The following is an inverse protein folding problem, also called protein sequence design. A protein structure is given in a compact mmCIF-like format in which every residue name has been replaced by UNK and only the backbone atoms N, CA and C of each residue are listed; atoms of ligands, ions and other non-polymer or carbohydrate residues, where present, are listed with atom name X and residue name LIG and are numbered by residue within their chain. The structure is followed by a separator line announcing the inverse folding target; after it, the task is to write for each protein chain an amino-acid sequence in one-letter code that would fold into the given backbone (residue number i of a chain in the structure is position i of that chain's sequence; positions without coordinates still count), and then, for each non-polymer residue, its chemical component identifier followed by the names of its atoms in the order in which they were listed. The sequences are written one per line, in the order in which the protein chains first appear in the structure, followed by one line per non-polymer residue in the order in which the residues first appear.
data_IF_692392488316
#
_entry.id   IF_692392488316
#
_cell.length_a   1.000
_cell.length_b   1.000
_cell.length_c   1.000
_cell.angle_alpha   90.00
_cell.angle_beta   90.00
_cell.angle_gamma   90.00
#
_symmetry.space_group_name_H-M   'P 1'
#
loop_
_entity.id
_entity.type
_entity.pdbx_description
1 polymer ?
#
# COMPACT_ATOMS: atom_id res chain seq x y z
N UNK A 1 -45.23 -69.60 -64.32
CA UNK A 1 -44.87 -69.60 -63.06
C UNK A 1 -44.94 -71.42 -62.77
N UNK A 2 -43.88 -71.78 -61.98
CA UNK A 2 -43.28 -72.97 -61.88
C UNK A 2 -43.94 -73.37 -60.08
N UNK A 3 -44.38 -74.35 -59.92
CA UNK A 3 -44.76 -74.65 -58.37
C UNK A 3 -44.26 -74.39 -57.46
N UNK A 4 -42.68 -74.31 -57.63
CA UNK A 4 -41.50 -73.98 -56.32
C UNK A 4 -41.64 -72.74 -55.84
N UNK A 5 -41.76 -71.33 -56.99
CA UNK A 5 -41.71 -70.46 -56.93
C UNK A 5 -43.13 -69.93 -55.81
N UNK A 6 -43.95 -70.35 -56.52
CA UNK A 6 -45.53 -69.76 -55.80
C UNK A 6 -45.34 -70.60 -54.18
N UNK A 7 -44.39 -71.85 -53.88
CA UNK A 7 -44.72 -71.89 -52.43
C UNK A 7 -43.33 -71.03 -51.86
N UNK A 8 -42.51 -70.74 -52.59
CA UNK A 8 -41.39 -69.73 -51.82
C UNK A 8 -42.06 -67.78 -51.55
N UNK A 9 -42.91 -67.82 -52.19
CA UNK A 9 -43.36 -66.37 -52.45
C UNK A 9 -44.45 -66.41 -51.60
N UNK A 10 -45.58 -67.81 -51.49
CA UNK A 10 -45.83 -68.17 -49.99
C UNK A 10 -45.91 -68.01 -49.01
N UNK A 11 -44.55 -68.32 -48.70
CA UNK A 11 -44.03 -68.91 -47.48
C UNK A 11 -43.29 -67.80 -47.11
N UNK A 12 -42.76 -66.32 -47.98
CA UNK A 12 -42.58 -65.15 -47.91
C UNK A 12 -43.70 -64.41 -47.37
N UNK A 13 -44.68 -64.68 -47.86
CA UNK A 13 -46.15 -63.98 -47.25
C UNK A 13 -46.28 -64.19 -45.90
N UNK A 14 -46.47 -65.47 -45.64
CA UNK A 14 -46.56 -65.91 -44.40
C UNK A 14 -45.84 -65.33 -43.11
N UNK A 15 -44.89 -65.27 -43.99
CA UNK A 15 -43.73 -64.41 -42.62
C UNK A 15 -43.82 -63.13 -42.65
N UNK A 16 -44.08 -62.47 -43.48
CA UNK A 16 -44.73 -60.77 -43.65
C UNK A 16 -45.83 -60.57 -42.72
N UNK A 17 -46.23 -61.43 -43.27
CA UNK A 17 -47.97 -62.13 -42.28
C UNK A 17 -47.88 -61.65 -40.87
N UNK A 18 -46.69 -63.21 -40.52
CA UNK A 18 -46.05 -63.04 -38.90
C UNK A 18 -46.33 -62.44 -38.51
N UNK A 19 -45.24 -61.67 -39.12
CA UNK A 19 -44.74 -60.00 -38.55
C UNK A 19 -45.48 -58.97 -38.55
N UNK A 20 -45.97 -58.61 -39.52
CA UNK A 20 -47.14 -58.00 -38.78
C UNK A 20 -48.23 -57.72 -37.79
N UNK A 21 -48.42 -59.56 -37.72
CA UNK A 21 -49.69 -60.01 -36.41
C UNK A 21 -49.03 -59.52 -35.66
N UNK A 22 -47.40 -59.75 -35.63
CA UNK A 22 -46.69 -59.68 -34.13
C UNK A 22 -46.68 -57.96 -34.00
N UNK A 23 -46.26 -57.04 -34.78
CA UNK A 23 -46.35 -55.49 -34.50
C UNK A 23 -47.42 -55.21 -34.29
N UNK A 24 -48.76 -55.58 -35.16
CA UNK A 24 -50.30 -55.50 -34.55
C UNK A 24 -50.64 -55.86 -33.41
N UNK A 25 -50.00 -56.72 -33.06
CA UNK A 25 -50.20 -57.54 -31.46
C UNK A 25 -49.73 -56.42 -30.81
N UNK A 26 -48.26 -56.15 -30.81
CA UNK A 26 -47.48 -55.58 -29.94
C UNK A 26 -48.12 -54.14 -29.90
N UNK A 27 -48.56 -53.53 -30.54
CA UNK A 27 -49.06 -52.01 -30.71
C UNK A 27 -50.62 -52.07 -30.08
N UNK A 28 -51.36 -52.95 -30.25
CA UNK A 28 -52.69 -53.41 -29.58
C UNK A 28 -52.18 -54.31 -28.01
N UNK A 29 -50.90 -54.36 -27.79
CA UNK A 29 -50.76 -54.81 -26.07
C UNK A 29 -50.18 -53.10 -25.64
N UNK A 30 -50.19 -51.89 -26.31
CA UNK A 30 -49.96 -50.89 -25.70
C UNK A 30 -48.39 -50.57 -25.94
N UNK A 31 -47.19 -51.17 -27.17
CA UNK A 31 -46.19 -51.35 -27.23
C UNK A 31 -45.47 -49.77 -27.70
N UNK A 32 -46.10 -48.84 -27.60
CA UNK A 32 -45.51 -47.66 -27.28
C UNK A 32 -46.32 -46.96 -26.30
N UNK A 33 -45.85 -47.74 -25.21
CA UNK A 33 -46.68 -47.63 -23.69
C UNK A 33 -46.23 -46.05 -23.69
N UNK A 34 -47.30 -44.96 -23.49
CA UNK A 34 -47.03 -43.86 -22.35
C UNK A 34 -46.40 -44.11 -21.18
N UNK A 35 -46.47 -45.15 -20.45
CA UNK A 35 -45.72 -45.51 -19.13
C UNK A 35 -44.13 -45.65 -19.46
N UNK A 36 -43.56 -46.17 -21.11
CA UNK A 36 -42.17 -46.19 -21.08
C UNK A 36 -41.67 -45.05 -21.46
N UNK A 37 -42.11 -43.99 -22.15
CA UNK A 37 -42.41 -42.68 -22.56
C UNK A 37 -41.97 -41.73 -21.27
N UNK A 38 -43.10 -41.80 -20.30
CA UNK A 38 -43.02 -41.52 -18.97
C UNK A 38 -42.13 -41.67 -17.74
N UNK A 39 -41.77 -42.87 -18.11
CA UNK A 39 -40.11 -43.03 -16.97
C UNK A 39 -39.03 -42.86 -17.50
N UNK A 40 -38.62 -42.67 -19.10
CA UNK A 40 -37.73 -41.99 -19.69
C UNK A 40 -37.74 -40.46 -19.92
N UNK A 41 -38.80 -39.75 -19.93
CA UNK A 41 -39.22 -38.23 -19.35
C UNK A 41 -38.83 -38.36 -18.14
N UNK A 42 -39.24 -39.09 -16.83
CA UNK A 42 -38.74 -38.94 -15.41
C UNK A 42 -37.19 -38.87 -15.36
N UNK A 43 -36.80 -40.21 -15.76
CA UNK A 43 -35.58 -40.10 -15.61
C UNK A 43 -34.51 -38.92 -16.08
N UNK A 44 -35.15 -38.63 -17.41
CA UNK A 44 -34.04 -37.50 -18.13
C UNK A 44 -34.00 -36.23 -17.09
N UNK A 45 -35.38 -35.99 -16.47
CA UNK A 45 -35.75 -34.43 -15.80
C UNK A 45 -34.91 -34.65 -14.16
N UNK A 46 -35.23 -36.09 -13.63
CA UNK A 46 -34.38 -36.51 -12.48
C UNK A 46 -32.65 -36.04 -12.93
N UNK A 47 -32.36 -36.68 -13.88
CA UNK A 47 -31.08 -36.01 -14.19
C UNK A 47 -30.74 -34.84 -14.95
N UNK A 48 -31.32 -34.24 -15.61
CA UNK A 48 -31.38 -32.82 -15.57
C UNK A 48 -31.00 -31.73 -14.04
N UNK A 49 -32.09 -32.07 -13.20
CA UNK A 49 -32.29 -31.62 -11.93
C UNK A 49 -31.04 -31.72 -10.93
N UNK A 50 -30.27 -33.01 -11.26
CA UNK A 50 -29.55 -33.53 -10.30
C UNK A 50 -28.33 -32.39 -11.17
N UNK A 51 -27.87 -32.76 -12.46
CA UNK A 51 -27.01 -31.65 -12.94
C UNK A 51 -26.93 -29.90 -12.91
N UNK A 52 -28.28 -29.86 -12.52
CA UNK A 52 -28.67 -28.16 -11.83
C UNK A 52 -27.94 -28.33 -10.64
N UNK A 53 -28.57 -28.85 -9.87
CA UNK A 53 -28.06 -29.02 -8.27
C UNK A 53 -26.52 -29.15 -8.16
N UNK A 54 -26.15 -30.06 -8.80
CA UNK A 54 -24.12 -30.38 -9.29
C UNK A 54 -23.64 -28.89 -9.15
N UNK A 55 -24.36 -28.11 -10.84
CA UNK A 55 -23.96 -26.79 -11.10
C UNK A 55 -23.79 -25.81 -10.61
N UNK A 56 -24.94 -25.79 -9.39
CA UNK A 56 -25.09 -24.75 -8.28
C UNK A 56 -24.13 -24.98 -7.14
N UNK A 57 -23.79 -26.44 -6.92
CA UNK A 57 -22.33 -26.93 -5.78
C UNK A 57 -21.53 -25.98 -5.90
N UNK A 58 -21.09 -26.67 -7.31
CA UNK A 58 -19.69 -26.16 -8.02
C UNK A 58 -19.60 -24.78 -8.07
N UNK A 59 -20.76 -24.17 -8.27
CA UNK A 59 -20.21 -22.53 -8.88
C UNK A 59 -20.64 -21.57 -7.13
N UNK A 60 -21.27 -22.71 -6.00
CA UNK A 60 -21.28 -22.16 -4.76
C UNK A 60 -19.68 -22.35 -4.21
N UNK A 61 -18.96 -23.64 -4.60
CA UNK A 61 -17.73 -23.92 -4.14
C UNK A 61 -16.68 -23.29 -4.58
N UNK A 62 -16.73 -22.75 -6.01
CA UNK A 62 -15.77 -21.70 -6.61
C UNK A 62 -15.55 -20.73 -6.22
N UNK A 63 -16.80 -20.10 -5.84
CA UNK A 63 -16.74 -18.67 -4.80
C UNK A 63 -15.94 -19.17 -3.73
N UNK A 64 -16.20 -20.09 -2.80
CA UNK A 64 -15.47 -19.77 -1.46
C UNK A 64 -14.40 -20.01 -1.79
N UNK A 65 -14.02 -20.88 -2.87
CA UNK A 65 -12.39 -21.34 -3.44
C UNK A 65 -11.43 -19.65 -3.36
N UNK A 66 -12.16 -19.29 -4.34
CA UNK A 66 -11.66 -17.50 -5.03
C UNK A 66 -11.59 -16.74 -3.38
N UNK A 67 -12.65 -17.15 -2.61
CA UNK A 67 -12.72 -15.98 -1.47
C UNK A 67 -11.25 -16.39 -0.50
N UNK A 68 -11.02 -17.89 -0.70
CA UNK A 68 -9.96 -18.43 0.07
C UNK A 68 -9.16 -17.88 -0.43
N UNK A 69 -8.49 -18.24 -2.04
CA UNK A 69 -7.59 -17.64 -2.77
C UNK A 69 -6.76 -16.17 -2.23
N UNK A 70 -8.35 -15.37 -2.63
CA UNK A 70 -7.73 -14.29 -2.57
C UNK A 70 -7.29 -13.45 -1.00
N UNK A 71 -7.99 -14.12 0.16
CA UNK A 71 -7.37 -14.24 1.42
C UNK A 71 -5.96 -14.32 2.09
N UNK A 72 -5.77 -15.87 0.58
CA UNK A 72 -3.63 -16.50 0.76
C UNK A 72 -3.12 -15.10 0.04
N UNK A 73 -3.87 -15.00 -0.88
CA UNK A 73 -2.75 -13.67 -1.55
C UNK A 73 -2.51 -12.58 -0.58
N UNK A 74 -3.57 -12.16 0.23
CA UNK A 74 -3.66 -11.09 0.78
C UNK A 74 -2.14 -11.16 1.69
N UNK A 75 -2.45 -12.44 2.50
CA UNK A 75 -1.59 -12.85 3.41
C UNK A 75 -0.20 -12.74 2.82
N UNK A 76 0.30 -13.60 1.61
CA UNK A 76 1.33 -13.60 1.37
C UNK A 76 1.77 -12.22 1.29
N UNK A 77 0.85 -11.01 0.21
CA UNK A 77 1.38 -9.70 0.23
C UNK A 77 1.84 -8.85 1.26
N UNK A 78 1.05 -9.58 2.35
CA UNK A 78 1.31 -8.33 3.63
C UNK A 78 2.73 -9.10 4.12
N UNK A 79 3.01 -10.21 4.51
CA UNK A 79 4.54 -11.00 4.62
C UNK A 79 5.72 -10.34 3.76
N UNK A 80 4.97 -10.47 2.36
CA UNK A 80 6.47 -9.65 1.49
C UNK A 80 6.72 -8.34 2.18
N UNK A 81 5.68 -7.64 2.10
CA UNK A 81 5.47 -6.86 2.29
C UNK A 81 6.60 -6.15 3.87
N UNK A 82 6.53 -7.01 4.84
CA UNK A 82 7.06 -7.27 6.56
C UNK A 82 8.62 -7.40 5.74
N UNK A 83 8.84 -8.49 5.32
CA UNK A 83 10.12 -8.84 4.91
C UNK A 83 10.92 -7.45 4.25
N UNK A 84 10.17 -7.16 3.38
CA UNK A 84 11.22 -5.70 2.42
C UNK A 84 11.15 -4.49 3.82
N UNK A 85 10.27 -4.37 4.54
CA UNK A 85 10.62 -3.67 5.77
C UNK A 85 11.04 -3.67 6.74
N UNK A 86 11.78 -5.28 6.76
CA UNK A 86 12.81 -5.31 7.52
C UNK A 86 13.90 -5.45 6.79
N UNK A 87 14.20 -5.68 6.01
CA UNK A 87 15.39 -5.33 4.78
C UNK A 87 16.11 -3.93 4.72
N UNK A 88 14.82 -3.09 4.43
CA UNK A 88 14.87 -1.50 4.48
C UNK A 88 15.78 -1.04 6.22
N UNK A 89 15.03 -1.73 6.79
CA UNK A 89 15.31 -1.40 8.58
C UNK A 89 16.89 -2.08 8.60
N UNK A 90 17.22 -2.91 8.18
CA UNK A 90 18.89 -3.47 8.16
C UNK A 90 19.42 -2.50 7.35
N UNK A 91 19.41 -2.37 6.31
CA UNK A 91 20.05 -1.63 5.07
C UNK A 91 20.56 0.10 6.02
N UNK A 92 19.21 0.68 6.37
CA UNK A 92 19.35 1.68 7.12
C UNK A 92 20.10 1.96 8.50
N UNK A 93 20.01 0.89 9.16
CA UNK A 93 20.53 0.41 10.25
C UNK A 93 22.39 0.36 10.25
N UNK A 94 22.58 -0.03 9.06
CA UNK A 94 24.21 -0.07 8.20
C UNK A 94 24.81 0.92 8.32
N UNK A 95 23.83 1.62 7.45
CA UNK A 95 24.59 3.00 6.70
C UNK A 95 24.34 3.76 7.87
N UNK A 96 23.54 3.86 9.26
CA UNK A 96 23.78 4.62 10.61
C UNK A 96 24.80 4.29 10.87
N UNK A 97 25.45 2.76 11.19
CA UNK A 97 26.52 2.82 11.96
C UNK A 97 27.76 2.95 11.09
N UNK A 98 27.85 3.07 9.54
CA UNK A 98 29.15 3.50 8.99
C UNK A 98 29.20 5.02 9.22
N UNK A 99 27.53 5.75 9.14
CA UNK A 99 27.91 7.45 9.22
C UNK A 99 28.23 7.57 10.33
N UNK A 100 28.13 6.78 11.81
CA UNK A 100 28.66 7.04 13.14
C UNK A 100 30.52 6.49 13.31
N UNK A 101 30.66 5.66 12.00
CA UNK A 101 32.16 5.36 12.63
C UNK A 101 32.39 6.44 11.36
N UNK A 102 32.06 7.05 10.61
CA UNK A 102 33.15 8.09 9.70
C UNK A 102 33.11 9.76 10.84
N UNK A 103 31.92 9.46 11.59
CA UNK A 103 31.95 11.10 12.54
C UNK A 103 32.46 10.77 13.09
N UNK A 104 33.61 9.66 14.03
CA UNK A 104 34.35 9.37 14.89
C UNK A 104 35.34 9.86 14.60
N UNK A 105 35.99 8.88 13.18
CA UNK A 105 37.25 8.82 12.56
C UNK A 105 37.57 10.96 11.77
N UNK A 106 36.74 11.07 12.21
CA UNK A 106 36.45 12.92 11.37
C UNK A 106 36.66 13.38 12.95
N UNK A 107 36.12 13.13 13.73
CA UNK A 107 36.41 13.54 15.52
C UNK A 107 37.68 13.63 15.87
N UNK A 108 38.20 12.67 15.98
CA UNK A 108 39.68 11.62 15.95
C UNK A 108 40.49 12.66 14.70
N UNK A 109 40.77 12.85 13.80
CA UNK A 109 41.13 13.67 12.72
C UNK A 109 41.23 15.04 13.64
N UNK A 110 39.80 15.79 14.25
CA UNK A 110 39.94 16.85 14.79
C UNK A 110 40.56 17.50 15.61
N UNK A 111 40.21 16.29 17.04
CA UNK A 111 41.18 16.18 18.08
C UNK A 111 42.64 16.36 17.94
N UNK A 112 43.23 15.30 16.94
CA UNK A 112 44.40 15.30 16.71
C UNK A 112 44.85 16.74 15.83
N UNK A 113 44.43 17.18 15.36
CA UNK A 113 44.71 18.99 14.58
C UNK A 113 44.20 19.96 15.87
N UNK A 114 43.65 20.08 16.42
CA UNK A 114 42.91 20.98 17.46
C UNK A 114 44.59 20.69 18.64
N UNK A 115 44.53 19.69 18.84
CA UNK A 115 45.94 18.99 20.00
C UNK A 115 47.36 19.85 19.48
N UNK A 116 47.85 19.62 18.23
CA UNK A 116 49.02 20.41 17.79
C UNK A 116 49.18 22.02 17.27
N UNK A 117 47.69 22.27 17.58
CA UNK A 117 47.14 23.46 17.25
C UNK A 117 47.47 24.17 18.84
N UNK A 118 46.79 23.66 19.86
CA UNK A 118 47.64 24.00 20.89
C UNK A 118 48.47 23.77 21.53
N UNK A 119 49.02 23.01 21.25
CA UNK A 119 50.76 22.90 21.43
C UNK A 119 51.50 24.24 20.69
N UNK A 120 51.26 24.08 19.34
CA UNK A 120 51.73 25.35 18.75
C UNK A 120 51.46 26.76 19.71
N UNK A 121 50.64 26.76 20.02
CA UNK A 121 49.64 28.14 20.49
C UNK A 121 50.39 28.36 22.09
N UNK A 122 50.88 27.17 23.01
CA UNK A 122 51.42 27.02 23.95
C UNK A 122 52.87 27.49 23.90
N UNK A 123 53.59 27.22 22.95
CA UNK A 123 55.11 27.16 22.38
C UNK A 123 55.39 28.78 21.95
N UNK A 124 54.49 29.23 21.49
CA UNK A 124 54.21 30.49 20.67
C UNK A 124 53.82 31.64 21.99
N UNK A 125 53.08 31.16 22.69
CA UNK A 125 52.77 32.11 24.04
C UNK A 125 54.11 31.82 24.84
N UNK A 126 54.86 31.23 25.17
CA UNK A 126 55.93 31.28 25.58
C UNK A 126 57.37 31.69 24.66
N UNK A 127 57.38 31.25 23.72
CA UNK A 127 58.36 32.84 22.57
C UNK A 127 57.93 34.03 23.09
N UNK A 128 56.96 34.19 22.65
CA UNK A 128 56.44 35.57 23.33
C UNK A 128 56.76 36.29 24.56
N UNK A 129 56.56 35.65 25.26
CA UNK A 129 56.93 35.88 27.01
C UNK A 129 58.60 35.85 27.38
N UNK A 130 59.38 35.18 26.85
CA UNK A 130 60.26 35.78 26.43
C UNK A 130 61.14 36.67 26.15
N UNK A 131 60.43 36.97 24.41
CA UNK A 131 60.22 38.39 23.78
C UNK A 131 60.23 39.41 24.79
N UNK A 132 59.24 39.27 25.26
CA UNK A 132 58.64 40.60 26.11
C UNK A 132 59.77 40.56 27.54
N UNK A 133 60.25 39.99 27.57
CA UNK A 133 60.80 39.86 28.85
C UNK A 133 62.12 40.41 28.48
N UNK A 134 63.02 40.33 27.29
CA UNK A 134 64.33 40.57 26.89
C UNK A 134 63.90 41.99 26.65
N UNK A 135 62.70 42.64 25.65
CA UNK A 135 62.76 43.69 25.20
C UNK A 135 63.09 44.20 26.67
N UNK A 136 62.19 44.10 27.19
CA UNK A 136 62.01 45.10 28.77
C UNK A 136 63.28 45.16 29.03
N UNK A 137 63.96 44.63 28.92
CA UNK A 137 65.84 44.59 29.40
C UNK A 137 66.44 45.55 28.85
N UNK A 138 66.24 45.07 27.56
CA UNK A 138 66.88 45.95 26.27
C UNK A 138 66.34 47.52 26.36
N UNK A 139 65.39 47.61 26.99
CA UNK A 139 64.53 48.75 26.59
C UNK A 139 64.87 49.66 27.96
N UNK A 140 64.85 48.99 29.14
CA UNK A 140 65.75 49.58 30.63
C UNK A 140 67.14 49.73 30.09
N UNK A 141 67.99 49.04 29.14
CA UNK A 141 69.24 49.61 28.98
C UNK A 141 69.73 50.83 28.15
N UNK A 142 68.66 51.17 27.15
CA UNK A 142 68.23 52.14 26.11
C UNK A 142 68.00 53.47 26.33
N UNK A 143 68.79 54.48 26.59
CA UNK A 143 68.25 55.42 26.33
C UNK A 143 67.82 56.04 25.03
N UNK A 144 66.62 56.30 25.01
CA UNK A 144 65.73 56.21 23.72
C UNK A 144 66.00 57.88 23.60
N UNK A 145 66.77 58.05 21.90
CA UNK A 145 66.74 59.22 21.35
C UNK A 145 65.47 59.20 20.41
N UNK A 146 64.54 60.08 20.35
CA UNK A 146 63.25 60.42 19.37
C UNK A 146 64.41 60.36 17.66
N UNK A 147 63.52 58.94 17.19
CA UNK A 147 64.24 58.50 15.74
C UNK A 147 62.91 59.58 14.77
N UNK A 148 63.29 60.25 14.17
CA UNK A 148 62.05 60.81 13.06
C UNK A 148 61.94 59.47 12.25
N UNK A 149 60.59 59.25 11.61
CA UNK A 149 60.10 57.77 10.92
C UNK A 149 59.95 58.46 9.58
N UNK A 150 60.12 60.14 9.23
CA UNK A 150 60.06 60.32 7.93
C UNK A 150 60.96 60.13 7.38
N UNK A 151 62.15 60.09 7.81
CA UNK A 151 63.70 60.02 7.65
C UNK A 151 64.35 58.70 7.05
N UNK A 152 64.32 58.77 5.60
CA UNK A 152 65.44 57.43 4.80
C UNK A 152 66.22 57.44 5.83
N UNK A 153 66.53 55.27 5.60
CA UNK A 153 68.10 55.09 6.38
C UNK A 153 68.97 55.75 6.40
N UNK A 154 68.82 56.33 4.72
CA UNK A 154 70.26 56.75 4.22
C UNK A 154 71.81 55.84 3.64
N UNK A 155 71.34 54.37 3.44
CA UNK A 155 71.76 53.59 3.02
C UNK A 155 72.19 53.33 1.50
N UNK A 156 71.83 54.46 0.80
CA UNK A 156 72.23 54.62 -0.67
C UNK A 156 71.94 53.16 -1.42
N UNK A 157 70.40 52.70 -0.94
CA UNK A 157 69.66 52.03 -1.79
C UNK A 157 68.44 53.14 -2.56
N UNK A 158 68.77 52.42 -4.08
CA UNK A 158 67.66 53.16 -5.40
C UNK A 158 66.63 53.22 -4.62
N UNK A 159 65.58 52.30 -3.90
CA UNK A 159 64.36 52.10 -3.61
C UNK A 159 63.58 52.25 -1.98
N UNK A 160 64.95 53.13 -0.97
CA UNK A 160 64.77 53.14 -0.02
C UNK A 160 63.42 53.91 0.37
N UNK A 161 62.63 53.33 1.47
CA UNK A 161 61.36 54.09 1.80
C UNK A 161 61.45 54.05 3.63
N UNK A 162 61.15 54.95 3.85
CA UNK A 162 60.71 55.69 5.17
C UNK A 162 59.36 54.51 5.95
N UNK A 163 60.36 54.38 7.12
CA UNK A 163 59.63 53.17 7.93
C UNK A 163 57.74 53.58 7.53
N UNK A 164 57.60 54.75 7.67
CA UNK A 164 56.30 54.86 7.36
C UNK A 164 55.90 54.39 6.66
N UNK A 165 56.21 54.57 4.92
CA UNK A 165 55.68 53.93 4.14
C UNK A 165 55.56 52.89 3.99
N UNK A 166 56.97 52.00 4.42
CA UNK A 166 57.16 50.85 4.51
C UNK A 166 55.93 49.94 5.35
N UNK A 167 55.15 50.39 6.78
CA UNK A 167 54.36 49.93 7.41
C UNK A 167 52.98 50.46 6.56
N UNK A 168 52.71 51.51 6.05
CA UNK A 168 51.45 51.46 4.63
C UNK A 168 51.74 50.80 3.44
N UNK A 169 52.34 50.46 2.88
CA UNK A 169 52.50 49.32 2.15
C UNK A 169 52.04 47.80 2.59
N UNK A 170 52.77 47.65 4.02
CA UNK A 170 52.63 46.65 4.75
C UNK A 170 50.50 46.15 5.54
N UNK A 171 50.24 46.92 5.50
CA UNK A 171 48.70 47.72 5.70
C UNK A 171 47.85 47.42 4.25
N UNK A 172 48.73 48.11 3.24
CA UNK A 172 47.71 47.68 2.04
C UNK A 172 47.59 46.16 1.25
N UNK A 173 49.15 45.46 1.45
CA UNK A 173 49.13 44.12 1.20
C UNK A 173 48.10 42.79 2.32
N UNK A 174 48.27 43.84 3.09
CA UNK A 174 47.36 42.88 4.36
C UNK A 174 45.79 42.66 3.71
N UNK A 175 45.65 44.49 3.66
CA UNK A 175 44.20 44.42 3.52
C UNK A 175 44.04 43.81 1.91
N UNK A 176 44.82 43.63 1.45
CA UNK A 176 44.81 43.22 -0.05
C UNK A 176 44.14 41.87 -0.15
N UNK A 177 45.01 40.82 1.30
CA UNK A 177 45.44 39.58 1.08
C UNK A 177 43.86 39.82 2.28
N UNK A 178 43.37 40.17 2.53
CA UNK A 178 42.14 40.30 3.67
C UNK A 178 40.53 40.35 2.63
N UNK A 179 40.84 40.94 1.21
CA UNK A 179 40.16 41.53 0.84
C UNK A 179 40.18 39.56 -0.24
N UNK A 180 41.10 39.60 -0.92
CA UNK A 180 41.11 38.30 -1.24
C UNK A 180 40.33 37.14 -0.52
N UNK A 181 40.47 36.83 0.66
CA UNK A 181 40.09 35.89 1.58
C UNK A 181 38.24 36.05 1.75
N UNK A 182 38.04 37.49 1.98
CA UNK A 182 36.64 37.32 1.74
C UNK A 182 35.85 37.37 0.35
N UNK A 183 36.27 37.94 -0.50
CA UNK A 183 36.03 37.39 -2.09
C UNK A 183 35.87 35.76 -2.16
N UNK A 184 36.99 34.93 -1.30
CA UNK A 184 36.80 33.65 -2.05
C UNK A 184 35.62 32.90 -0.52
N UNK A 185 35.85 33.49 0.56
CA UNK A 185 34.84 33.34 1.10
C UNK A 185 33.23 33.32 0.88
N UNK A 186 32.74 34.34 0.11
CA UNK A 186 31.83 35.21 -0.54
C UNK A 186 31.48 34.14 -1.66
N UNK A 187 32.01 33.83 -2.67
CA UNK A 187 32.52 32.65 -3.55
C UNK A 187 31.78 30.97 -3.07
N UNK A 188 32.66 30.68 -2.07
CA UNK A 188 32.17 29.61 -1.49
C UNK A 188 31.04 29.07 -0.66
N UNK A 189 30.38 30.50 -0.21
CA UNK A 189 29.23 30.67 0.56
C UNK A 189 27.90 30.93 -0.92
N UNK A 190 28.39 31.44 -1.98
CA UNK A 190 27.41 31.56 -2.94
C UNK A 190 27.15 30.37 -4.01
N UNK A 191 28.13 29.52 -3.16
CA UNK A 191 28.55 28.44 -4.05
C UNK A 191 27.57 27.00 -3.59
N UNK A 192 27.84 27.16 -2.20
CA UNK A 192 27.10 26.42 -1.30
C UNK A 192 25.41 26.88 -1.50
N UNK A 193 25.19 28.06 -1.37
CA UNK A 193 23.86 28.48 -1.64
C UNK A 193 22.86 27.91 -2.85
N UNK A 194 24.22 28.28 -4.19
CA UNK A 194 23.58 27.74 -4.88
C UNK A 194 22.79 26.02 -5.37
N UNK A 195 23.73 25.70 -4.93
CA UNK A 195 23.70 23.72 -4.85
C UNK A 195 22.58 24.03 -3.65
N UNK A 196 22.38 24.18 -2.66
CA UNK A 196 21.40 24.33 -1.71
C UNK A 196 19.81 24.17 -2.61
N UNK A 197 19.98 25.69 -3.42
CA UNK A 197 18.58 25.87 -4.00
C UNK A 197 18.47 24.62 -4.88
N UNK A 198 19.66 24.24 -5.75
CA UNK A 198 19.27 23.20 -6.94
C UNK A 198 18.66 22.49 -6.21
N UNK A 199 19.35 21.43 -5.02
CA UNK A 199 18.63 20.51 -4.04
C UNK A 199 17.26 20.47 -3.85
N UNK A 200 17.04 21.66 -3.51
CA UNK A 200 15.46 22.22 -3.32
C UNK A 200 14.91 22.10 -4.50
N UNK A 201 14.90 22.58 -5.18
CA UNK A 201 14.58 22.89 -6.98
C UNK A 201 14.24 20.90 -7.28
N UNK A 202 15.01 19.68 -7.10
CA UNK A 202 14.92 18.60 -6.77
C UNK A 202 14.25 18.00 -6.07
N UNK A 203 13.83 18.86 -4.93
CA UNK A 203 13.20 18.04 -4.04
C UNK A 203 11.51 18.43 -4.09
N UNK A 204 11.30 19.67 -4.79
CA UNK A 204 10.20 20.06 -5.55
C UNK A 204 9.69 19.30 -6.60
N UNK A 205 10.35 19.27 -7.78
CA UNK A 205 10.23 18.30 -8.62
C UNK A 205 9.73 17.13 -7.97
N UNK A 206 10.48 16.33 -7.56
CA UNK A 206 10.13 14.79 -6.78
C UNK A 206 8.26 15.09 -6.13
N UNK A 207 8.79 16.30 -5.30
CA UNK A 207 6.88 16.14 -4.91
C UNK A 207 6.00 16.55 -5.83
N UNK A 208 6.27 17.39 -6.89
CA UNK A 208 5.32 17.92 -8.46
C UNK A 208 4.79 16.25 -8.24
N UNK A 209 5.99 15.56 -8.97
CA UNK A 209 5.98 14.04 -9.66
C UNK A 209 4.97 13.57 -8.57
N UNK A 210 5.17 13.32 -7.19
CA UNK A 210 4.45 12.20 -6.41
C UNK A 210 3.02 12.94 -6.30
N UNK A 211 2.89 13.97 -5.99
CA UNK A 211 1.15 14.47 -6.55
C UNK A 211 1.08 14.24 -7.59
N UNK A 212 1.48 14.70 -8.51
CA UNK A 212 0.82 14.18 -10.00
C UNK A 212 0.40 12.40 -9.89
N UNK A 213 1.28 11.77 -9.74
CA UNK A 213 1.11 10.37 -9.53
C UNK A 213 -0.22 10.36 -8.37
N UNK A 214 -0.29 10.74 -7.52
CA UNK A 214 -1.84 11.00 -6.45
C UNK A 214 -2.79 11.26 -7.13
N UNK A 215 -2.20 12.55 -8.14
CA UNK A 215 -3.90 13.02 -8.88
C UNK A 215 -4.01 11.74 -9.99
N UNK A 216 -3.51 11.44 -10.91
CA UNK A 216 -3.66 10.38 -11.89
C UNK A 216 -4.05 9.12 -10.81
N UNK A 217 -3.94 8.62 -9.81
CA UNK A 217 -4.34 7.17 -9.27
C UNK A 217 -6.10 7.57 -8.65
N UNK A 218 -5.91 8.98 -8.05
CA UNK A 218 -7.15 9.43 -7.68
C UNK A 218 -8.43 9.41 -8.74
N UNK A 219 -7.72 9.73 -9.84
CA UNK A 219 -8.72 9.70 -11.50
C UNK A 219 -9.09 8.52 -11.74
N UNK A 220 -8.03 7.54 -11.54
CA UNK A 220 -8.45 5.91 -11.89
C UNK A 220 -9.35 5.21 -11.07
N UNK A 221 -9.00 6.01 -9.89
CA UNK A 221 -10.10 5.32 -8.86
C UNK A 221 -11.54 5.99 -9.04
N UNK A 222 -11.53 7.06 -9.47
CA UNK A 222 -13.28 7.73 -10.09
C UNK A 222 -13.76 7.41 -10.84
N UNK A 223 -12.68 6.99 -12.16
CA UNK A 223 -12.79 6.57 -13.98
C UNK A 223 -13.52 5.12 -13.35
N UNK A 224 -13.00 4.13 -12.19
CA UNK A 224 -13.34 3.07 -11.89
C UNK A 224 -14.53 2.88 -11.17
N UNK A 225 -14.66 3.71 -10.50
CA UNK A 225 -16.09 4.34 -9.72
C UNK A 225 -17.39 4.64 -10.64
N UNK A 226 -16.88 5.52 -11.54
CA UNK A 226 -18.14 5.83 -12.54
C UNK A 226 -18.60 4.09 -13.78
N UNK A 227 -17.19 3.70 -13.88
CA UNK A 227 -17.49 1.94 -14.66
C UNK A 227 -18.43 1.40 -13.94
N UNK A 228 -18.25 1.27 -12.54
CA UNK A 228 -18.85 0.51 -11.61
C UNK A 228 -20.58 1.24 -11.18
N UNK A 229 -20.63 2.27 -11.39
CA UNK A 229 -22.15 2.98 -11.72
C UNK A 229 -22.40 2.84 -13.05
N UNK A 230 -22.05 2.65 -14.61
CA UNK A 230 -22.14 2.45 -15.69
C UNK A 230 -22.11 0.70 -15.92
N UNK A 231 -22.75 0.01 -15.16
CA UNK A 231 -22.97 -1.29 -14.89
C UNK A 231 -24.43 -1.08 -16.15
N UNK A 232 -24.77 -1.89 -16.86
CA UNK A 232 -25.87 -2.03 -17.63
C UNK A 232 -27.22 -1.78 -16.67
N UNK A 233 -27.68 -0.79 -16.45
CA UNK A 233 -29.04 -0.06 -15.30
C UNK A 233 -29.71 -1.61 -15.78
N UNK A 234 -30.06 -1.94 -14.00
CA UNK A 234 -30.91 -3.15 -14.51
C UNK A 234 -32.01 -2.97 -14.72
N UNK A 235 -32.03 -3.87 -16.02
CA UNK A 235 -33.30 -3.87 -16.99
C UNK A 235 -34.62 -3.69 -16.29
N UNK A 236 -35.54 -3.08 -16.94
CA UNK A 236 -37.15 -3.10 -16.08
C UNK A 236 -37.41 -4.36 -15.70
N UNK A 237 -37.71 -5.30 -16.84
CA UNK A 237 -38.31 -6.45 -16.12
C UNK A 237 -36.87 -7.17 -14.99
N UNK A 238 -35.62 -6.34 -14.47
CA UNK A 238 -34.98 -7.25 -12.97
C UNK A 238 -35.27 -6.29 -11.92
N UNK A 239 -35.69 -5.20 -12.39
CA UNK A 239 -36.47 -4.14 -11.26
C UNK A 239 -37.42 -4.94 -10.99
N UNK A 240 -38.91 -5.24 -12.00
CA UNK A 240 -39.93 -5.65 -11.67
C UNK A 240 -40.01 -7.18 -10.98
N UNK A 241 -38.96 -8.28 -11.49
CA UNK A 241 -38.75 -9.27 -10.80
C UNK A 241 -38.18 -8.94 -9.13
N UNK A 242 -37.26 -8.54 -8.61
CA UNK A 242 -36.63 -7.83 -7.91
C UNK A 242 -38.11 -7.62 -6.65
N UNK A 243 -39.07 -6.33 -7.74
CA UNK A 243 -40.39 -5.82 -6.83
C UNK A 243 -41.32 -7.49 -6.37
N UNK A 244 -41.29 -8.04 -7.18
CA UNK A 244 -42.46 -9.06 -7.49
C UNK A 244 -42.03 -10.23 -6.68
N UNK A 245 -40.23 -10.13 -6.02
CA UNK A 245 -39.89 -11.24 -4.81
C UNK A 245 -40.13 -10.88 -3.62
N UNK A 246 -39.89 -9.40 -3.21
CA UNK A 246 -40.11 -8.32 -2.23
C UNK A 246 -41.58 -8.82 -1.99
N UNK A 247 -42.44 -8.20 -2.88
CA UNK A 247 -44.11 -8.66 -2.50
C UNK A 247 -44.44 -10.27 -2.23
N UNK A 248 -43.31 -11.22 -3.10
CA UNK A 248 -44.00 -12.59 -2.46
C UNK A 248 -43.28 -13.02 -1.14
N UNK A 249 -42.25 -12.14 -0.55
CA UNK A 249 -41.45 -12.41 0.80
C UNK A 249 -42.56 -11.68 1.88
N UNK A 250 -43.16 -10.66 1.32
CA UNK A 250 -43.96 -10.12 2.30
C UNK A 250 -45.51 -10.75 2.19
N UNK A 251 -45.84 -11.26 1.01
CA UNK A 251 -46.81 -12.35 1.52
C UNK A 251 -46.61 -13.56 2.07
N UNK A 252 -45.52 -14.32 1.61
CA UNK A 252 -45.16 -15.62 2.59
C UNK A 252 -44.48 -15.21 4.43
N UNK A 253 -44.70 -13.87 4.56
CA UNK A 253 -44.23 -13.13 6.16
C UNK A 253 -46.26 -13.41 6.33
N UNK A 254 -46.73 -12.52 5.64
CA UNK A 254 -48.40 -12.47 6.07
C UNK A 254 -48.41 -14.02 5.95
N UNK A 255 -48.48 -14.45 5.13
CA UNK A 255 -49.48 -16.18 5.78
C UNK A 255 -48.43 -16.67 6.58
N UNK A 256 -46.94 -16.51 6.49
CA UNK A 256 -46.56 -17.37 8.07
C UNK A 256 -47.20 -16.34 9.41
N UNK A 257 -47.51 -15.52 9.34
CA UNK A 257 -48.11 -14.69 10.73
C UNK A 257 -50.11 -15.13 10.20
N UNK A 258 -50.15 -15.40 9.46
CA UNK A 258 -51.94 -15.67 9.27
C UNK A 258 -51.85 -17.19 10.09
N UNK A 259 -50.72 -17.95 9.33
CA UNK A 259 -50.90 -19.60 10.24
C UNK A 259 -50.61 -19.55 11.36
N UNK A 260 -49.76 -18.26 12.08
CA UNK A 260 -49.13 -18.35 13.69
C UNK A 260 -50.55 -17.80 13.92
N UNK A 261 -51.24 -16.83 13.70
CA UNK A 261 -52.80 -16.01 14.35
C UNK A 261 -53.75 -17.39 14.34
N UNK A 262 -54.08 -18.38 13.45
CA UNK A 262 -54.75 -19.50 12.89
C UNK A 262 -54.63 -20.27 14.01
N UNK A 263 -53.00 -20.93 14.32
CA UNK A 263 -52.70 -22.24 15.04
C UNK A 263 -52.92 -21.24 16.59
N UNK A 264 -52.95 -20.30 17.00
CA UNK A 264 -53.38 -19.68 18.43
C UNK A 264 -54.61 -19.70 18.74
N UNK A 265 -55.75 -19.38 17.47
CA UNK A 265 -57.11 -19.71 17.71
C UNK A 265 -57.68 -20.76 17.99
N UNK A 266 -56.87 -22.01 17.41
CA UNK A 266 -57.36 -23.59 17.68
C UNK A 266 -57.02 -23.83 18.70
N UNK A 267 -56.00 -23.38 19.40
CA UNK A 267 -55.46 -24.07 20.75
C UNK A 267 -56.44 -23.54 22.08
N UNK A 268 -57.54 -22.96 21.94
CA UNK A 268 -57.90 -22.69 23.31
C UNK A 268 -58.61 -24.09 24.03
N UNK A 269 -57.63 -25.41 24.85
CA UNK A 269 -58.06 -26.35 25.20
C UNK A 269 -58.29 -26.22 26.99
N UNK A 270 -59.09 -25.94 27.64
CA UNK A 270 -59.30 -25.77 28.89
C UNK A 270 -58.45 -25.46 29.67
N UNK A 271 -58.57 -24.42 30.75
CA UNK A 271 -58.28 -24.24 32.07
C UNK A 271 -59.81 -24.03 33.28
N UNK A 272 -59.67 -25.52 33.83
CA UNK A 272 -61.05 -25.05 34.59
C UNK A 272 -60.33 -24.33 35.87
N UNK A 273 -61.50 -23.04 36.79
CA UNK A 273 -60.67 -22.25 37.41
C UNK A 273 -60.72 -23.31 38.79
N UNK A 274 -59.72 -23.42 39.39
CA UNK A 274 -59.49 -23.64 41.02
C UNK A 274 -60.17 -22.44 41.61
N UNK A 275 -60.55 -23.00 42.96
CA UNK A 275 -61.12 -21.93 43.51
C UNK A 275 -60.33 -20.62 44.26
N UNK A 276 -60.28 -19.87 45.14
CA UNK A 276 -59.93 -18.91 45.86
C UNK A 276 -60.02 -19.07 47.04
N UNK A 277 -58.67 -19.73 48.03
CA UNK A 277 -58.93 -19.56 48.92
C UNK A 277 -57.92 -18.63 50.21
N UNK A 278 -58.37 -18.26 51.04
CA UNK A 278 -57.90 -16.84 51.69
C UNK A 278 -56.72 -17.35 52.05
N UNK A 279 -55.51 -16.13 52.06
CA UNK A 279 -54.95 -15.32 53.60
C UNK A 279 -54.03 -14.41 52.95
N UNK A 280 -54.00 -13.08 53.69
CA UNK A 280 -54.20 -12.22 54.34
C UNK A 280 -52.86 -11.88 54.90
N UNK A 281 -53.20 -10.58 54.52
CA UNK A 281 -51.81 -9.43 55.23
C UNK A 281 -50.30 -9.74 55.38
N UNK A 282 -49.30 -9.22 54.60
CA UNK A 282 -48.21 -8.28 55.19
C UNK A 282 -47.43 -7.57 54.33
N UNK A 283 -48.23 -5.91 53.97
CA UNK A 283 -46.93 -5.09 54.11
C UNK A 283 -46.42 -4.95 55.55
N UNK A 284 -44.47 -5.19 54.97
CA UNK A 284 -43.34 -4.66 55.47
C UNK A 284 -42.19 -4.84 55.16
N UNK A 285 -41.45 -4.19 54.83
CA UNK A 285 -39.54 -4.50 54.97
C UNK A 285 -39.09 -5.12 54.57
N UNK A 286 -38.42 -4.71 52.98
CA UNK A 286 -37.12 -3.97 53.68
C UNK A 286 -36.88 -3.60 52.25
#
# INVERSE_FOLDING_TARGET
MTTTAILREGHLYKKKESEKIKNLNHLETGGRDLCDFNQWQQRIQEEEEQKRYEMTELLRLAGKLSQEQSLAARKKAVEDNKQKVEEMRREAALLMQEFMVRKLKEEEKMRKKVGKVKSIMFDSKEARLKMVKLKAKMVQASRVKDVDLYETSGCGLHTEMSIMELRERLKMMQEEQRRWLQTKRMEINNNKQNKELSIQQTIEQIAEHRNEIARMAQLKSETKKRSSTNLPRKTEAILEMERKIEEMKIKRMNESMASYVSNVATNDVTIVPMKATNMRLKLLDM
#
